data_IF_716953565151
#
_entry.id   IF_716953565151
#
_cell.length_a   1.000
_cell.length_b   1.000
_cell.length_c   1.000
_cell.angle_alpha   90.00
_cell.angle_beta   90.00
_cell.angle_gamma   90.00
#
_symmetry.space_group_name_H-M   'P 1'
#
loop_
_entity.id
_entity.type
_entity.pdbx_description
1 polymer ?
#
# COMPACT_ATOMS: atom_id res chain seq x y z
N UNK A 1 -5.73 -13.77 -5.57
CA UNK A 1 -5.71 -13.46 -6.62
C UNK A 1 -3.93 -12.55 -6.76
N UNK A 2 -2.99 -13.06 -7.17
CA UNK A 2 -1.44 -12.38 -6.75
C UNK A 2 -1.45 -11.43 -6.87
N UNK A 3 -1.97 -10.21 -6.92
CA UNK A 3 -1.79 -8.99 -6.67
C UNK A 3 -2.58 -8.52 -5.31
N UNK A 4 -3.13 -9.22 -4.63
CA UNK A 4 -3.72 -8.82 -3.28
C UNK A 4 -2.70 -9.75 -2.13
N UNK A 5 -2.26 -10.45 -2.67
CA UNK A 5 -1.58 -11.00 -1.13
C UNK A 5 0.02 -10.39 -1.65
N UNK A 6 0.33 -10.09 -2.63
CA UNK A 6 2.06 -8.84 -2.68
C UNK A 6 1.27 -7.67 -2.18
N UNK A 7 0.12 -6.83 -2.71
CA UNK A 7 -0.41 -5.90 -1.44
C UNK A 7 -0.45 -6.03 -0.16
N UNK A 8 -0.83 -7.24 0.23
CA UNK A 8 -0.69 -7.58 1.66
C UNK A 8 0.22 -8.32 2.34
N UNK A 9 1.59 -8.32 1.61
CA UNK A 9 3.11 -8.72 1.93
C UNK A 9 3.80 -6.87 1.85
N UNK A 10 3.12 -6.33 0.81
CA UNK A 10 3.93 -4.47 0.98
C UNK A 10 3.54 -4.00 1.90
N UNK A 11 2.53 -3.48 2.23
CA UNK A 11 1.94 -3.12 3.13
C UNK A 11 2.02 -3.50 4.37
N UNK A 12 2.24 -4.43 4.92
CA UNK A 12 2.94 -5.34 6.67
C UNK A 12 4.40 -4.59 6.46
N UNK A 13 4.81 -5.31 5.20
CA UNK A 13 6.57 -4.77 5.33
C UNK A 13 6.59 -3.58 5.51
N UNK A 14 6.13 -2.85 4.74
CA UNK A 14 6.77 -1.33 4.78
C UNK A 14 5.94 -0.70 6.02
N UNK A 15 5.04 -0.98 6.47
CA UNK A 15 4.07 -0.58 7.80
C UNK A 15 5.43 -0.89 9.01
N UNK A 16 5.64 -2.17 9.31
CA UNK A 16 6.64 -2.30 9.94
C UNK A 16 7.69 -1.69 9.51
N UNK A 17 8.54 -1.51 8.92
CA UNK A 17 9.79 -0.68 8.33
C UNK A 17 9.14 0.89 8.86
N UNK A 18 8.14 1.65 9.10
CA UNK A 18 7.85 3.22 9.21
C UNK A 18 7.83 2.78 10.88
N UNK A 19 6.97 1.68 11.66
CA UNK A 19 7.31 1.67 12.92
C UNK A 19 8.60 1.49 13.52
N UNK A 20 9.12 0.74 13.50
CA UNK A 20 10.33 0.64 13.20
C UNK A 20 11.21 1.42 13.46
N UNK A 21 11.15 2.47 12.36
CA UNK A 21 11.75 3.77 12.15
C UNK A 21 11.83 4.85 13.30
N UNK A 22 10.16 5.18 13.68
CA UNK A 22 9.37 5.84 14.53
C UNK A 22 10.09 5.11 15.88
N UNK A 23 9.85 4.32 16.50
CA UNK A 23 10.62 3.93 17.55
C UNK A 23 12.14 4.03 17.72
N UNK A 24 12.86 3.56 16.74
CA UNK A 24 14.09 4.39 17.22
C UNK A 24 14.38 5.83 17.56
N UNK A 25 13.76 6.43 16.57
CA UNK A 25 13.76 8.31 16.92
C UNK A 25 12.83 8.41 18.34
N UNK A 26 12.42 7.25 18.93
CA UNK A 26 11.30 7.74 20.00
C UNK A 26 12.73 7.70 21.42
N UNK A 27 13.39 9.05 21.37
CA UNK A 27 14.38 9.25 22.30
C UNK A 27 13.47 10.49 23.23
N UNK A 28 14.26 10.44 24.78
CA UNK A 28 13.21 11.38 25.67
C UNK A 28 13.42 12.55 25.77
N UNK A 29 13.42 13.37 24.23
CA UNK A 29 13.77 14.91 24.10
C UNK A 29 12.75 15.04 23.45
N UNK A 30 11.58 14.11 22.47
CA UNK A 30 10.41 14.46 21.79
C UNK A 30 9.26 14.43 21.99
N UNK A 31 7.75 15.21 21.81
CA UNK A 31 6.78 14.93 21.95
C UNK A 31 6.13 13.67 21.70
N UNK A 32 5.75 12.32 22.16
CA UNK A 32 5.51 11.35 22.09
C UNK A 32 4.35 11.66 21.00
N UNK A 33 3.36 12.56 20.85
CA UNK A 33 2.22 13.00 20.20
C UNK A 33 2.54 13.17 18.79
N UNK A 34 3.30 13.76 19.04
CA UNK A 34 3.69 14.48 17.54
C UNK A 34 4.50 13.91 16.52
N UNK A 35 5.47 12.75 17.76
CA UNK A 35 6.18 11.40 16.93
C UNK A 35 5.04 10.80 16.34
N UNK A 36 4.13 10.09 17.02
CA UNK A 36 3.02 9.31 16.65
C UNK A 36 1.95 9.74 15.82
N UNK A 37 1.79 10.81 15.66
CA UNK A 37 1.03 11.76 14.49
C UNK A 37 1.70 11.66 13.15
N UNK A 38 2.67 12.50 13.27
CA UNK A 38 3.66 11.75 12.14
C UNK A 38 4.17 10.56 11.37
N UNK A 39 4.33 9.39 12.43
CA UNK A 39 4.43 8.38 11.91
C UNK A 39 2.70 7.75 11.56
N UNK A 40 1.65 7.85 12.41
CA UNK A 40 0.38 7.46 11.76
C UNK A 40 0.28 8.15 9.96
N UNK A 41 0.58 9.18 10.09
CA UNK A 41 0.43 10.17 8.81
C UNK A 41 1.36 9.42 7.44
N UNK A 42 2.49 8.73 7.70
CA UNK A 42 3.50 8.58 6.97
C UNK A 42 2.67 7.36 6.63
N UNK A 43 2.50 6.21 7.61
CA UNK A 43 1.93 4.99 7.60
C UNK A 43 0.52 4.77 6.35
N UNK A 44 -0.45 5.75 6.60
CA UNK A 44 -1.26 6.04 5.84
C UNK A 44 -1.35 7.02 4.42
N UNK A 45 -0.33 7.79 4.01
CA UNK A 45 0.22 7.85 2.97
C UNK A 45 0.31 6.89 2.32
N UNK A 46 1.70 5.69 2.78
CA UNK A 46 1.91 4.74 2.34
C UNK A 46 0.97 3.56 2.15
N UNK A 47 0.15 3.21 2.91
CA UNK A 47 -1.18 2.44 2.69
C UNK A 47 -1.98 2.77 1.07
N UNK A 48 -2.28 4.13 1.38
CA UNK A 48 -2.76 5.18 0.31
C UNK A 48 -2.21 4.86 -1.07
N UNK A 49 -1.07 4.66 -0.51
CA UNK A 49 -0.51 4.43 -2.25
C UNK A 49 -0.11 3.11 -2.73
N UNK A 50 -0.06 2.02 -1.97
CA UNK A 50 -0.13 0.97 -2.16
C UNK A 50 -1.50 0.27 -2.91
N UNK A 51 -2.73 1.14 -2.09
CA UNK A 51 -3.84 0.28 -2.26
C UNK A 51 -4.48 1.17 -3.51
N UNK A 52 -4.32 2.56 -3.78
CA UNK A 52 -3.80 2.94 -5.55
C UNK A 52 -3.32 1.94 -6.36
N UNK A 53 -2.11 1.42 -6.17
CA UNK A 53 -1.68 0.79 -7.18
C UNK A 53 -2.52 -0.65 -7.16
N UNK A 54 -3.01 -1.16 -6.32
CA UNK A 54 -3.75 -2.57 -6.37
C UNK A 54 -5.02 -2.04 -6.97
N UNK A 55 -5.88 -0.78 -6.92
CA UNK A 55 -6.94 -0.82 -7.41
C UNK A 55 -6.41 -0.81 -9.00
N UNK A 56 -5.65 -0.20 -9.51
CA UNK A 56 -5.64 -0.12 -10.71
C UNK A 56 -5.15 -1.02 -11.36
N UNK A 57 -4.82 -2.49 -10.47
CA UNK A 57 -4.13 -3.78 -11.31
C UNK A 57 -5.95 -4.75 -11.45
N UNK A 58 -6.17 -4.45 -10.49
CA UNK A 58 -7.62 -5.10 -9.90
C UNK A 58 -8.75 -4.54 -11.37
N UNK A 59 -8.98 -3.45 -11.47
CA UNK A 59 -9.45 -2.86 -12.38
C UNK A 59 -9.07 -3.28 -13.89
N UNK A 60 -8.02 -2.92 -14.19
CA UNK A 60 -7.47 -3.70 -15.67
C UNK A 60 -7.62 -5.07 -15.47
N UNK A 61 -7.53 -6.27 -14.36
CA UNK A 61 -7.89 -7.48 -14.52
C UNK A 61 -8.98 -7.43 -14.88
N UNK A 62 -10.07 -7.30 -13.96
CA UNK A 62 -11.68 -6.93 -14.23
C UNK A 62 -11.76 -6.63 -15.66
N UNK A 63 -11.48 -5.52 -16.46
CA UNK A 63 -12.19 -4.76 -17.90
C UNK A 63 -11.41 -5.92 -18.88
N UNK A 64 -10.22 -6.75 -18.68
CA UNK A 64 -10.07 -7.65 -19.35
C UNK A 64 -11.15 -8.71 -19.68
N UNK A 65 -11.76 -8.87 -18.70
CA UNK A 65 -12.86 -9.93 -18.25
C UNK A 65 -14.73 -9.57 -18.50
N UNK A 66 -14.51 -8.20 -18.76
CA UNK A 66 -15.83 -7.92 -19.16
C UNK A 66 -16.08 -8.20 -20.69
N UNK A 67 -17.56 -8.39 -20.54
CA UNK A 67 -18.39 -8.95 -21.94
C UNK A 67 -18.30 -8.30 -22.97
N UNK A 68 -18.06 -7.26 -22.81
CA UNK A 68 -17.95 -6.47 -23.84
C UNK A 68 -16.53 -6.06 -24.48
N UNK A 69 -15.65 -6.45 -23.98
CA UNK A 69 -14.52 -6.72 -24.08
C UNK A 69 -14.07 -7.20 -25.44
N UNK A 70 -13.43 -6.40 -26.43
CA UNK A 70 -12.56 -7.06 -27.63
C UNK A 70 -11.30 -7.18 -27.47
N UNK A 71 -11.06 -8.89 -27.70
CA UNK A 71 -9.59 -9.51 -27.51
C UNK A 71 -9.22 -9.66 -28.93
N UNK A 72 -8.78 -8.94 -29.54
CA UNK A 72 -8.42 -10.07 -31.28
C UNK A 72 -7.18 -10.91 -31.09
N UNK A 73 -7.53 -11.89 -31.17
CA UNK A 73 -6.84 -13.21 -31.14
C UNK A 73 -6.28 -13.28 -32.85
N UNK A 74 -5.07 -12.69 -32.56
CA UNK A 74 -4.22 -12.41 -33.89
C UNK A 74 -2.42 -13.86 -32.95
N UNK A 75 -3.36 -15.30 -33.17
CA UNK A 75 -1.74 -16.16 -33.16
C UNK A 75 -3.12 -17.66 -33.35
#
# INVERSE_FOLDING_TARGET
SSAIERYQNAVQTKGHQIIKKYDSAFNKNVDPVVLCQTANQEIAEMARQHTNDLLDKVLYTASMGMKNGFSRSDA
#
